data_IF_578461991967
#
_entry.id   IF_578461991967
#
_cell.length_a   1.000
_cell.length_b   1.000
_cell.length_c   1.000
_cell.angle_alpha   90.00
_cell.angle_beta   90.00
_cell.angle_gamma   90.00
#
_symmetry.space_group_name_H-M   'P 1'
#
loop_
_entity.id
_entity.type
_entity.pdbx_description
1 polymer ?
#
# COMPACT_ATOMS: atom_id res chain seq x y z
N UNK A 1 -11.53 -17.88 7.54
CA UNK A 1 -11.48 -18.46 6.63
C UNK A 1 -9.91 -18.47 5.92
N UNK A 2 -9.12 -20.25 5.81
CA UNK A 2 -7.72 -19.65 4.96
C UNK A 2 -8.07 -19.19 3.80
N UNK A 3 -9.50 -19.29 3.48
CA UNK A 3 -9.58 -19.21 1.67
C UNK A 3 -10.10 -17.83 1.67
N UNK A 4 -10.42 -16.92 2.55
CA UNK A 4 -10.89 -15.77 2.39
C UNK A 4 -10.17 -14.31 1.44
N UNK A 5 -10.94 -13.63 0.87
CA UNK A 5 -10.01 -12.76 -0.08
C UNK A 5 -9.10 -11.79 0.64
N UNK A 6 -7.58 -12.02 0.81
CA UNK A 6 -6.86 -10.95 1.43
C UNK A 6 -6.92 -9.91 0.66
N UNK A 7 -6.56 -8.76 1.34
CA UNK A 7 -6.23 -7.31 1.68
C UNK A 7 -4.99 -7.08 0.75
N UNK A 8 -4.71 -6.17 0.48
CA UNK A 8 -3.54 -5.32 -0.48
C UNK A 8 -3.42 -4.18 0.06
N UNK A 9 -2.48 -3.43 0.94
CA UNK A 9 -2.06 -2.12 0.92
C UNK A 9 -1.12 -2.44 0.25
N UNK A 10 -0.95 -1.47 -0.76
CA UNK A 10 0.12 -0.25 -1.85
C UNK A 10 0.49 0.85 -1.07
N UNK A 11 2.28 0.83 -0.39
CA UNK A 11 2.77 1.96 -0.34
C UNK A 11 3.39 2.40 -1.55
N UNK A 12 3.04 4.22 -1.34
CA UNK A 12 4.34 4.34 -2.93
C UNK A 12 4.74 5.62 -2.37
N UNK A 13 6.02 6.67 -3.32
CA UNK A 13 5.83 7.92 -3.72
C UNK A 13 5.22 8.67 -4.12
N UNK A 14 4.88 9.52 -4.46
CA UNK A 14 3.80 10.82 -5.24
C UNK A 14 4.33 10.09 -6.77
N UNK A 15 5.71 10.01 -6.80
CA UNK A 15 6.41 9.73 -8.34
C UNK A 15 5.87 8.42 -8.82
N UNK A 16 6.23 7.55 -7.78
CA UNK A 16 6.00 5.98 -8.69
C UNK A 16 4.34 5.59 -8.76
N UNK A 17 3.63 6.53 -7.77
CA UNK A 17 1.96 6.29 -7.95
C UNK A 17 1.72 6.78 -9.11
N UNK A 18 2.04 8.11 -9.40
CA UNK A 18 1.69 8.70 -10.54
C UNK A 18 1.71 8.21 -12.42
N UNK A 19 3.20 7.25 -12.21
CA UNK A 19 3.55 5.97 -13.22
C UNK A 19 2.56 4.82 -13.20
N UNK A 20 2.69 4.08 -12.23
CA UNK A 20 1.99 2.87 -11.81
C UNK A 20 0.76 2.53 -11.08
N UNK A 21 1.14 3.71 -10.19
CA UNK A 21 -0.21 3.46 -8.94
C UNK A 21 -1.56 2.71 -9.32
N UNK A 22 -1.89 3.07 -10.56
CA UNK A 22 -3.31 3.32 -10.92
C UNK A 22 -3.15 1.50 -11.88
N UNK A 23 -2.57 1.76 -12.34
CA UNK A 23 -1.79 0.58 -13.02
C UNK A 23 -1.82 -0.57 -12.21
N UNK A 24 -0.99 -0.76 -11.27
CA UNK A 24 -0.53 -2.15 -10.23
C UNK A 24 -2.36 -2.05 -9.58
N UNK A 25 -2.90 -1.24 -8.76
CA UNK A 25 -4.22 -1.15 -7.97
C UNK A 25 -4.79 -1.91 -9.02
N UNK A 26 -5.24 -1.79 -9.95
CA UNK A 26 -6.29 -2.16 -11.44
C UNK A 26 -6.25 -3.72 -11.59
N UNK A 27 -4.48 -4.29 -11.07
CA UNK A 27 -4.63 -5.70 -11.64
C UNK A 27 -4.55 -6.34 -10.40
N UNK A 28 -4.35 -5.69 -9.40
CA UNK A 28 -4.61 -6.78 -8.45
C UNK A 28 -6.10 -6.80 -8.10
N UNK A 29 -6.78 -5.58 -8.14
CA UNK A 29 -8.59 -5.51 -7.74
C UNK A 29 -9.34 -6.60 -9.00
N UNK A 30 -8.87 -7.00 -10.22
CA UNK A 30 -8.84 -7.45 -11.46
C UNK A 30 -8.58 -9.27 -10.93
N UNK A 31 -7.35 -9.43 -10.18
CA UNK A 31 -7.25 -10.75 -9.55
C UNK A 31 -8.23 -11.11 -8.66
N UNK A 32 -9.15 -10.08 -8.16
CA UNK A 32 -10.04 -10.41 -6.92
C UNK A 32 -9.24 -10.21 -5.13
N UNK A 33 -8.22 -9.16 -5.46
CA UNK A 33 -8.00 -8.85 -4.32
C UNK A 33 -8.27 -7.28 -3.50
N UNK A 34 -8.82 -7.45 -2.96
CA UNK A 34 -9.35 -5.51 -1.85
C UNK A 34 -8.08 -5.17 -1.83
N UNK A 35 -7.58 -3.65 -2.44
CA UNK A 35 -7.00 -2.79 -2.36
C UNK A 35 -6.95 -1.72 -1.80
N UNK A 36 -5.73 -1.32 -1.00
CA UNK A 36 -6.06 0.02 -0.89
C UNK A 36 -4.55 1.08 -0.94
N UNK A 37 -4.57 2.10 -1.43
CA UNK A 37 -2.85 2.59 -1.95
C UNK A 37 -2.33 4.19 -0.65
N UNK A 38 -1.41 4.04 -0.46
CA UNK A 38 -0.98 5.56 -0.04
C UNK A 38 0.06 5.56 -0.99
N UNK A 39 -0.17 6.80 -0.96
CA UNK A 39 1.19 7.59 -1.49
C UNK A 39 2.17 8.95 -0.33
N UNK A 40 3.20 8.69 0.15
CA UNK A 40 4.23 9.05 0.56
C UNK A 40 4.99 10.52 -0.44
N UNK A 41 5.16 11.59 0.21
CA UNK A 41 6.28 12.26 -0.53
C UNK A 41 7.52 11.77 -1.25
N UNK A 42 8.24 12.05 -2.12
CA UNK A 42 9.19 11.66 -3.01
C UNK A 42 10.65 11.92 -2.37
N UNK A 43 11.69 11.10 -1.88
CA UNK A 43 13.26 11.47 -1.27
C UNK A 43 13.35 10.89 0.13
N UNK A 44 14.35 10.60 0.45
CA UNK A 44 15.21 10.35 1.27
C UNK A 44 14.56 11.25 2.78
N UNK A 45 13.98 12.36 2.77
CA UNK A 45 13.01 13.04 3.74
C UNK A 45 11.99 12.06 4.30
N UNK A 46 11.50 11.28 3.23
CA UNK A 46 9.91 10.84 4.06
C UNK A 46 10.65 9.07 4.63
N UNK A 47 11.68 8.98 4.97
CA UNK A 47 12.76 8.11 5.23
C UNK A 47 12.68 8.13 6.76
N UNK A 48 11.62 8.80 7.58
CA UNK A 48 11.20 9.43 8.58
C UNK A 48 10.27 8.64 9.57
N UNK A 49 10.57 8.47 11.27
CA UNK A 49 9.84 8.06 11.82
C UNK A 49 8.30 8.53 11.95
N UNK A 50 8.18 9.41 11.42
CA UNK A 50 6.84 10.35 11.53
C UNK A 50 5.86 9.66 9.96
N UNK A 51 6.84 9.54 9.23
CA UNK A 51 6.51 8.77 7.80
C UNK A 51 5.99 7.23 8.15
N UNK A 52 6.89 7.12 8.77
CA UNK A 52 6.78 5.27 9.31
C UNK A 52 5.11 5.12 10.29
N UNK A 53 4.95 6.06 11.47
CA UNK A 53 3.52 6.45 12.06
C UNK A 53 2.63 6.25 11.47
N UNK A 54 2.42 7.08 10.35
CA UNK A 54 1.60 7.64 8.86
C UNK A 54 1.24 6.59 8.77
N UNK A 55 1.96 5.23 7.58
CA UNK A 55 1.62 4.73 7.50
C UNK A 55 1.06 3.62 8.10
N UNK A 56 1.68 3.15 9.50
CA UNK A 56 1.32 2.10 10.85
C UNK A 56 -0.57 2.66 11.14
N UNK A 57 -0.57 3.88 10.98
CA UNK A 57 -1.90 4.40 11.21
C UNK A 57 -2.86 4.00 9.69
N UNK A 58 -2.42 4.10 8.73
CA UNK A 58 -3.40 4.18 7.84
C UNK A 58 -3.47 2.50 7.21
N UNK A 59 -2.34 1.63 7.89
CA UNK A 59 -2.74 0.13 7.89
C UNK A 59 -3.88 -0.32 9.19
N UNK A 60 -3.42 0.32 10.14
CA UNK A 60 -4.65 -0.03 11.31
C UNK A 60 -5.97 0.44 10.84
N UNK A 61 -6.13 1.98 10.00
CA UNK A 61 -6.61 2.19 9.51
C UNK A 61 -7.98 1.54 8.29
N UNK A 62 -7.00 0.54 7.88
CA UNK A 62 -7.57 -0.60 6.81
C UNK A 62 -7.45 -1.90 7.34
N UNK A 63 -7.71 -1.98 8.93
CA UNK A 63 -7.54 -3.20 9.29
C UNK A 63 -6.92 -4.49 8.85
N UNK A 64 -5.88 -4.10 8.61
CA UNK A 64 -5.04 -5.10 7.71
C UNK A 64 -4.20 -6.00 9.49
N UNK A 65 -4.10 -7.31 8.33
CA UNK A 65 -3.82 -8.22 9.85
C UNK A 65 -2.82 -8.99 8.46
N UNK A 66 -2.17 -9.65 9.83
CA UNK A 66 -1.08 -11.08 9.29
C UNK A 66 -1.33 -11.59 8.08
N UNK A 67 -2.06 -11.81 7.98
CA UNK A 67 -2.66 -12.75 6.27
C UNK A 67 -2.36 -11.83 5.43
N UNK A 68 -2.80 -10.49 5.03
CA UNK A 68 -2.71 -9.24 4.53
C UNK A 68 -1.83 -8.61 4.09
N UNK A 69 -1.73 -8.84 2.29
CA UNK A 69 -0.54 -8.25 1.95
C UNK A 69 0.03 -7.09 2.05
N UNK A 70 1.19 -6.53 1.98
CA UNK A 70 1.94 -5.13 1.84
C UNK A 70 2.93 -4.95 0.89
N UNK A 71 2.86 -4.41 -0.02
CA UNK A 71 3.51 -4.48 -1.48
C UNK A 71 4.11 -2.86 -1.11
N UNK A 72 5.22 -2.58 -1.40
CA UNK A 72 6.05 -1.46 -1.35
C UNK A 72 6.77 -1.34 -3.11
N UNK A 73 5.47 -0.33 -3.55
CA UNK A 73 6.34 -0.26 -4.81
C UNK A 73 6.85 1.12 -5.00
N UNK A 74 8.19 0.93 -5.58
CA UNK A 74 9.18 2.26 -5.42
C UNK A 74 10.61 1.61 -5.37
N UNK A 75 11.55 2.33 -5.16
CA UNK A 75 12.74 1.83 -4.88
C UNK A 75 13.45 3.17 -3.24
#
# INVERSE_FOLDING_TARGET
>A
SLWQPQRVAIITDETVNKLYGAAVEKELQAAGFETSLIAVAAGEQSKSLETAQLLYDFLAEQQLTRSDGLIALGG
#
